data_IF_027674001891
#
_entry.id   IF_027674001891
#
_cell.length_a   1.000
_cell.length_b   1.000
_cell.length_c   1.000
_cell.angle_alpha   90.00
_cell.angle_beta   90.00
_cell.angle_gamma   90.00
#
_symmetry.space_group_name_H-M   'P 1'
#
loop_
_entity.id
_entity.type
_entity.pdbx_description
1 polymer ?
#
# COMPACT_ATOMS: atom_id res chain seq x y z
N UNK A 1 -2.16 4.78 -27.49
CA UNK A 1 -2.19 5.64 -26.30
C UNK A 1 -1.59 5.41 -25.28
N UNK A 2 -0.88 6.58 -25.05
CA UNK A 2 -0.36 6.62 -22.66
C UNK A 2 -1.32 6.17 -22.20
N UNK A 3 -0.98 5.80 -21.38
CA UNK A 3 -2.23 4.96 -20.16
C UNK A 3 -2.29 6.50 -19.54
N UNK A 4 -3.15 6.86 -18.64
CA UNK A 4 -3.30 7.47 -18.03
C UNK A 4 -2.37 7.68 -16.32
N UNK A 5 -1.30 8.54 -16.92
CA UNK A 5 -0.53 9.05 -15.52
C UNK A 5 -1.44 9.44 -14.51
N UNK A 6 -1.20 8.81 -13.01
CA UNK A 6 -2.19 8.94 -12.20
C UNK A 6 -1.69 10.20 -12.33
N UNK A 7 -2.59 11.48 -12.49
CA UNK A 7 -1.68 12.95 -12.48
C UNK A 7 -1.70 13.34 -10.89
N UNK A 8 -0.33 13.12 -10.22
CA UNK A 8 -0.07 14.10 -8.97
C UNK A 8 -1.15 14.80 -8.67
N UNK A 9 -1.81 14.43 -7.62
CA UNK A 9 -2.63 15.62 -7.01
C UNK A 9 -2.40 17.22 -7.25
N UNK A 10 -2.67 18.00 -7.12
CA UNK A 10 -2.28 19.63 -6.96
C UNK A 10 -1.44 19.81 -5.55
N UNK A 11 -0.54 20.59 -5.57
CA UNK A 11 0.13 20.86 -4.35
C UNK A 11 -0.64 20.57 -3.12
N UNK A 12 0.20 19.42 -2.23
CA UNK A 12 -0.34 18.68 -1.19
C UNK A 12 -1.03 19.13 -0.53
N UNK A 13 -2.57 19.37 -0.14
CA UNK A 13 -3.28 19.55 1.07
C UNK A 13 -2.57 19.01 1.75
N UNK A 14 -2.47 20.18 3.43
CA UNK A 14 -2.21 19.52 4.16
C UNK A 14 -2.88 18.21 5.01
N UNK A 15 -2.02 17.01 5.25
CA UNK A 15 -2.70 15.79 5.83
C UNK A 15 -4.02 16.14 7.02
N UNK A 16 -4.68 15.78 7.00
CA UNK A 16 -5.90 15.45 7.60
C UNK A 16 -5.99 14.23 8.41
N UNK A 17 -5.83 14.25 10.08
CA UNK A 17 -5.94 12.51 10.50
C UNK A 17 -6.96 12.39 10.18
N UNK A 18 -7.51 10.82 10.12
CA UNK A 18 -8.96 10.05 9.95
C UNK A 18 -9.31 10.23 10.93
N UNK A 19 -10.76 9.98 11.04
CA UNK A 19 -11.93 10.22 11.96
C UNK A 19 -11.18 9.05 13.26
N UNK A 20 -11.60 8.06 12.30
CA UNK A 20 -11.09 6.90 13.80
C UNK A 20 -9.80 6.77 13.93
N UNK A 21 -8.79 7.45 13.83
CA UNK A 21 -7.85 7.97 14.54
C UNK A 21 -8.00 9.12 15.19
N UNK A 22 -8.63 10.24 15.36
CA UNK A 22 -8.88 10.85 16.15
C UNK A 22 -9.75 11.08 16.85
N UNK A 23 -10.86 9.55 16.72
CA UNK A 23 -11.54 9.32 17.88
C UNK A 23 -10.83 8.54 18.76
N UNK A 24 -9.78 7.39 18.23
CA UNK A 24 -9.06 6.85 19.35
C UNK A 24 -8.18 8.10 20.23
N UNK A 25 -7.63 9.14 20.06
CA UNK A 25 -6.76 9.84 21.06
C UNK A 25 -7.90 10.15 21.69
N UNK A 26 -9.47 10.94 21.58
CA UNK A 26 -10.24 11.04 22.73
C UNK A 26 -10.59 9.84 23.42
N UNK A 27 -10.77 8.55 22.78
CA UNK A 27 -10.81 7.01 23.61
C UNK A 27 -9.55 7.58 24.54
N UNK A 28 -8.67 7.07 24.44
CA UNK A 28 -7.46 7.50 25.19
C UNK A 28 -7.48 8.84 26.54
N UNK A 29 -7.87 9.64 25.80
CA UNK A 29 -8.11 10.92 26.58
C UNK A 29 -9.17 10.90 27.61
N UNK A 30 -10.32 10.04 27.17
CA UNK A 30 -11.50 9.76 28.65
C UNK A 30 -11.25 8.63 29.27
N UNK A 31 -10.74 7.86 28.25
CA UNK A 31 -10.32 6.57 29.76
C UNK A 31 -9.81 7.09 30.50
N UNK A 32 -8.07 8.08 30.42
CA UNK A 32 -7.08 8.67 31.12
C UNK A 32 -8.00 9.57 32.56
N UNK A 33 -8.79 10.08 31.90
CA UNK A 33 -9.76 11.02 32.90
C UNK A 33 -10.61 10.83 33.91
N UNK A 34 -11.39 9.57 33.05
CA UNK A 34 -12.14 8.59 34.14
C UNK A 34 -11.22 7.72 35.12
N UNK A 35 -9.73 7.43 34.56
CA UNK A 35 -9.32 6.17 35.99
C UNK A 35 -8.85 7.01 36.85
N UNK A 36 -8.54 8.65 36.68
CA UNK A 36 -8.26 9.69 37.64
C UNK A 36 -9.44 9.86 38.70
N UNK A 37 -10.03 10.52 37.85
CA UNK A 37 -10.98 11.20 38.69
C UNK A 37 -11.69 9.65 39.56
N UNK A 38 -12.01 8.95 38.90
CA UNK A 38 -12.95 7.75 39.08
C UNK A 38 -12.21 6.59 39.72
N UNK A 39 -11.26 6.11 40.63
CA UNK A 39 -10.47 4.71 40.19
C UNK A 39 -10.90 3.97 40.23
N UNK A 40 -12.26 3.49 41.06
CA UNK A 40 -12.70 2.62 40.47
C UNK A 40 -13.76 2.22 39.17
N UNK A 41 -13.64 3.36 38.46
CA UNK A 41 -14.09 3.10 36.80
C UNK A 41 -12.55 2.84 36.03
N UNK A 42 -11.53 2.80 36.58
CA UNK A 42 -10.60 2.16 35.59
C UNK A 42 -10.71 0.61 34.78
N UNK A 43 -10.93 -0.06 35.22
CA UNK A 43 -11.56 -1.25 34.69
C UNK A 43 -12.03 -1.08 33.41
N UNK A 44 -13.37 -0.44 33.29
CA UNK A 44 -13.71 -0.10 32.21
C UNK A 44 -13.23 1.19 31.05
N UNK A 45 -12.42 1.62 31.81
CA UNK A 45 -11.63 2.37 30.94
C UNK A 45 -10.91 2.05 30.59
N UNK A 46 -10.20 0.62 30.84
CA UNK A 46 -9.09 0.14 30.36
C UNK A 46 -9.74 -1.15 28.89
N UNK A 47 -10.99 -1.42 29.65
CA UNK A 47 -12.03 -2.19 28.29
C UNK A 47 -12.41 -1.55 27.32
N UNK A 48 -12.19 -0.18 27.48
CA UNK A 48 -12.60 0.94 26.31
C UNK A 48 -11.54 1.30 25.09
N UNK A 49 -10.11 1.07 26.15
CA UNK A 49 -8.86 1.19 24.99
C UNK A 49 -8.76 0.02 24.22
N UNK A 50 -8.92 -1.18 25.10
CA UNK A 50 -8.74 -2.61 24.53
C UNK A 50 -9.76 -2.91 23.36
N UNK A 51 -10.78 -2.30 23.23
CA UNK A 51 -11.55 -2.36 22.29
C UNK A 51 -11.49 -1.42 21.12
N UNK A 52 -11.35 -0.43 21.47
CA UNK A 52 -10.50 0.60 20.56
C UNK A 52 -9.21 0.08 19.89
N UNK A 53 -8.46 -0.51 20.43
CA UNK A 53 -6.91 -0.85 19.60
C UNK A 53 -7.84 -2.59 18.98
N UNK A 54 -8.58 -3.09 19.01
CA UNK A 54 -8.78 -4.35 18.60
C UNK A 54 -9.73 -3.36 17.29
N UNK A 55 -10.29 -2.51 17.06
CA UNK A 55 -10.77 -1.99 15.92
C UNK A 55 -9.95 -1.20 15.16
N UNK A 56 -8.95 -0.71 15.78
CA UNK A 56 -7.83 -0.14 15.14
C UNK A 56 -7.01 -1.18 14.24
N UNK A 57 -7.40 -2.35 14.85
CA UNK A 57 -6.23 -3.64 14.63
C UNK A 57 -6.95 -4.28 13.25
N UNK A 58 -8.20 -4.21 13.58
CA UNK A 58 -9.58 -4.84 12.56
C UNK A 58 -9.04 -3.84 11.20
N UNK A 59 -8.98 -2.42 11.60
CA UNK A 59 -9.35 -1.89 9.88
C UNK A 59 -7.74 -2.22 9.73
N UNK A 60 -7.31 -1.97 10.18
CA UNK A 60 -5.46 -2.35 9.60
C UNK A 60 -5.14 -3.42 8.99
N UNK A 61 -6.28 -4.80 9.43
CA UNK A 61 -5.94 -5.89 8.71
C UNK A 61 -6.58 -6.14 7.76
N UNK A 62 -7.93 -5.31 7.60
CA UNK A 62 -8.63 -5.84 6.47
C UNK A 62 -8.01 -4.71 5.16
N UNK A 63 -7.47 -4.99 4.67
CA UNK A 63 -6.91 -4.20 3.14
C UNK A 63 -6.96 -3.21 1.90
N UNK A 64 -8.18 -3.43 2.15
CA UNK A 64 -9.25 -2.31 1.57
C UNK A 64 -9.82 -1.48 2.21
N UNK A 65 -9.63 -1.32 4.04
CA UNK A 65 -10.80 -0.77 4.50
C UNK A 65 -9.67 1.27 3.98
N UNK A 66 -10.87 1.85 4.29
CA UNK A 66 -9.97 3.38 4.55
C UNK A 66 -10.50 4.46 5.86
N UNK A 67 -10.59 3.56 6.63
CA UNK A 67 -10.96 3.87 8.37
C UNK A 67 -9.58 4.55 8.82
N UNK A 68 -8.15 4.04 8.04
CA UNK A 68 -6.99 4.18 8.55
C UNK A 68 -6.39 5.86 7.64
N UNK A 69 -6.97 5.57 6.80
CA UNK A 69 -6.72 6.95 5.30
C UNK A 69 -6.79 6.23 4.27
N UNK A 70 -6.66 7.50 3.39
CA UNK A 70 -7.16 6.80 1.90
C UNK A 70 -6.65 5.73 1.09
N UNK A 71 -7.15 5.08 0.81
CA UNK A 71 -7.09 4.01 -0.39
C UNK A 71 -7.35 3.95 -1.32
N UNK A 72 -6.91 3.64 -2.51
CA UNK A 72 -7.43 3.68 -4.06
C UNK A 72 -7.74 1.94 -3.96
N UNK A 73 -9.11 1.75 -3.67
CA UNK A 73 -8.86 0.23 -4.39
C UNK A 73 -9.60 -0.42 -5.52
N UNK A 74 -9.64 0.82 -6.27
CA UNK A 74 -10.75 0.77 -7.53
C UNK A 74 -10.44 1.65 -8.95
N UNK A 75 -10.42 1.55 -9.42
CA UNK A 75 -10.24 2.37 -10.82
C UNK A 75 -11.63 3.84 -10.45
N UNK A 76 -11.01 5.39 -10.85
CA UNK A 76 -12.73 6.23 -10.82
C UNK A 76 -13.11 5.58 -11.73
N UNK A 77 -14.33 6.24 -11.89
CA UNK A 77 -16.28 6.46 -12.53
C UNK A 77 -15.86 5.88 -13.72
N UNK A 78 -15.14 7.04 -14.19
CA UNK A 78 -14.51 7.45 -15.95
C UNK A 78 -13.92 5.99 -16.67
N UNK A 79 -13.02 4.99 -15.64
CA UNK A 79 -12.16 3.83 -16.40
C UNK A 79 -13.57 3.27 -16.43
N UNK A 80 -14.07 2.56 -15.14
CA UNK A 80 -15.20 1.80 -14.96
C UNK A 80 -16.03 1.95 -16.00
N UNK A 81 -16.45 3.23 -16.74
CA UNK A 81 -17.64 3.60 -17.61
C UNK A 81 -16.67 3.00 -18.95
N UNK A 82 -15.88 2.92 -19.31
CA UNK A 82 -15.07 2.23 -20.59
C UNK A 82 -15.05 0.87 -20.09
N UNK A 83 -15.10 0.09 -19.18
CA UNK A 83 -14.62 -1.10 -19.09
C UNK A 83 -13.06 -1.18 -18.83
N UNK A 84 -12.20 -0.36 -18.40
CA UNK A 84 -11.12 -0.49 -17.97
C UNK A 84 -10.44 -1.05 -16.59
N UNK A 85 -9.55 -2.34 -16.76
CA UNK A 85 -8.95 -3.19 -15.37
C UNK A 85 -7.77 -2.88 -15.55
N UNK A 86 -7.19 -2.24 -14.36
CA UNK A 86 -5.57 -2.05 -13.59
C UNK A 86 -5.25 -3.40 -13.28
N UNK A 87 -4.22 -4.18 -14.44
CA UNK A 87 -3.35 -5.22 -13.79
C UNK A 87 -2.44 -4.50 -13.03
N UNK A 88 -2.28 -5.19 -12.31
CA UNK A 88 -1.51 -4.87 -10.74
C UNK A 88 -0.27 -6.33 -10.50
N UNK A 89 1.05 -6.15 -10.54
CA UNK A 89 1.96 -7.45 -10.05
C UNK A 89 2.68 -7.14 -8.72
N UNK A 90 2.46 -7.74 -8.09
CA UNK A 90 3.23 -7.59 -6.54
C UNK A 90 4.95 -8.25 -6.59
N UNK A 91 6.03 -8.54 -6.01
CA UNK A 91 6.56 -8.63 -5.54
C UNK A 91 8.29 -8.36 -5.98
N UNK A 92 7.84 -8.01 -7.23
CA UNK A 92 8.89 -7.85 -8.34
C UNK A 92 9.83 -7.35 -7.95
N UNK A 93 10.99 -7.09 -9.18
CA UNK A 93 11.54 -7.98 -10.03
C UNK A 93 12.03 -9.48 -9.62
N UNK A 94 11.45 -10.45 -10.38
CA UNK A 94 11.73 -11.27 -10.47
C UNK A 94 12.67 -11.81 -11.62
N UNK A 95 13.80 -12.65 -11.40
CA UNK A 95 14.74 -13.07 -12.68
C UNK A 95 13.93 -13.94 -13.65
N UNK A 96 13.02 -15.12 -13.04
CA UNK A 96 12.03 -16.49 -13.88
C UNK A 96 11.22 -15.40 -14.72
N UNK A 97 10.16 -15.16 -13.62
CA UNK A 97 8.92 -14.45 -13.92
C UNK A 97 8.48 -13.23 -14.40
N UNK A 98 9.45 -12.19 -13.65
CA UNK A 98 9.28 -11.24 -14.86
C UNK A 98 9.20 -11.06 -16.14
N UNK A 99 10.62 -11.88 -16.95
CA UNK A 99 10.42 -11.36 -18.39
C UNK A 99 9.18 -12.42 -19.15
N UNK A 100 8.88 -13.60 -18.61
CA UNK A 100 7.88 -14.20 -19.18
C UNK A 100 6.74 -13.20 -18.92
N UNK A 101 6.36 -12.75 -17.97
CA UNK A 101 5.24 -11.57 -17.71
C UNK A 101 5.39 -10.90 -18.82
N UNK A 102 6.72 -9.86 -18.74
CA UNK A 102 6.41 -9.08 -19.58
C UNK A 102 6.42 -9.50 -21.38
N UNK A 103 6.52 -10.79 -21.78
CA UNK A 103 6.35 -11.24 -22.87
C UNK A 103 4.61 -11.32 -23.39
N UNK A 104 3.87 -11.89 -22.10
CA UNK A 104 3.10 -12.27 -22.30
C UNK A 104 2.18 -11.06 -22.16
N UNK A 105 2.28 -9.59 -21.72
CA UNK A 105 1.90 -8.61 -21.85
C UNK A 105 1.99 -7.66 -23.20
N UNK A 106 3.35 -7.78 -23.78
CA UNK A 106 3.39 -7.44 -24.80
C UNK A 106 2.66 -7.64 -26.24
N UNK A 107 2.84 -9.36 -26.03
CA UNK A 107 2.02 -10.42 -27.24
C UNK A 107 0.26 -9.75 -26.71
N UNK A 108 0.09 -9.55 -25.53
CA UNK A 108 -1.19 -8.96 -25.94
C UNK A 108 -1.75 -7.20 -26.05
N UNK A 109 -0.62 -6.38 -26.13
CA UNK A 109 -0.73 -5.08 -26.12
C UNK A 109 -0.88 -4.59 -24.83
N UNK A 110 -1.18 -5.13 -23.78
CA UNK A 110 -1.48 -4.57 -22.25
C UNK A 110 -0.18 -3.78 -21.30
N UNK A 111 -1.00 -2.98 -20.84
CA UNK A 111 0.19 -2.49 -19.78
C UNK A 111 -0.17 -3.24 -18.10
N UNK A 112 0.90 -3.03 -17.72
CA UNK A 112 0.67 -3.34 -16.26
C UNK A 112 1.82 -2.49 -15.59
N UNK A 113 0.84 -2.62 -13.91
CA UNK A 113 1.55 -1.79 -12.61
C UNK A 113 2.34 -2.88 -12.03
N UNK A 114 3.74 -2.85 -11.75
CA UNK A 114 4.76 -3.42 -11.20
C UNK A 114 4.90 -2.77 -9.66
N UNK A 115 4.75 -3.32 -8.36
CA UNK A 115 4.62 -2.69 -7.02
C UNK A 115 6.07 -3.71 -6.98
N UNK A 116 6.82 -3.22 -6.90
CA UNK A 116 8.32 -3.65 -6.57
C UNK A 116 9.18 -3.25 -5.56
N UNK A 117 9.45 -4.58 -5.00
CA UNK A 117 10.34 -4.49 -3.65
C UNK A 117 12.21 -4.31 -4.11
N UNK A 118 12.45 -2.90 -3.36
CA UNK A 118 13.67 -2.08 -3.44
C UNK A 118 15.34 -3.29 -3.51
N UNK A 119 14.99 -3.93 -2.79
CA UNK A 119 16.17 -4.80 -2.90
C UNK A 119 16.23 -6.06 -3.59
N UNK A 120 14.73 -6.56 -4.51
CA UNK A 120 15.26 -7.22 -5.82
C UNK A 120 15.25 -6.14 -7.05
N UNK A 121 14.78 -5.19 -6.82
CA UNK A 121 15.05 -4.07 -8.01
C UNK A 121 16.75 -3.89 -8.40
N UNK A 122 17.30 -4.05 -6.62
CA UNK A 122 18.64 -3.68 -6.62
C UNK A 122 19.32 -5.07 -6.95
N UNK A 123 18.97 -6.38 -6.87
CA UNK A 123 19.46 -7.31 -7.33
C UNK A 123 19.12 -7.68 -8.77
N UNK A 124 18.27 -7.22 -9.63
CA UNK A 124 17.73 -7.15 -10.86
C UNK A 124 17.97 -5.50 -11.69
N UNK A 125 18.75 -4.78 -11.94
CA UNK A 125 18.76 -3.49 -12.17
C UNK A 125 17.85 -3.38 -13.31
N UNK A 126 18.85 -4.33 -14.56
CA UNK A 126 18.24 -4.39 -15.96
C UNK A 126 17.31 -4.58 -15.88
N UNK A 127 16.43 -5.28 -15.25
CA UNK A 127 14.72 -6.15 -15.56
C UNK A 127 13.73 -4.95 -15.15
N UNK A 128 14.39 -4.44 -13.99
CA UNK A 128 13.77 -2.86 -13.46
C UNK A 128 13.57 -2.12 -14.51
N UNK A 129 15.01 -1.73 -15.37
CA UNK A 129 14.59 -0.72 -16.67
C UNK A 129 13.94 -1.17 -17.82
N UNK A 130 13.91 -2.83 -17.93
CA UNK A 130 13.22 -3.57 -18.83
C UNK A 130 11.35 -3.33 -19.06
N UNK A 131 11.08 -3.65 -17.66
CA UNK A 131 9.94 -2.70 -17.07
C UNK A 131 9.42 -1.51 -18.02
N UNK A 132 9.91 -0.73 -17.51
CA UNK A 132 10.21 1.19 -17.82
C UNK A 132 9.98 0.90 -19.00
N UNK A 133 11.62 0.25 -20.17
CA UNK A 133 11.74 0.57 -21.15
C UNK A 133 10.24 -0.45 -21.99
N UNK A 134 9.68 -1.23 -21.86
CA UNK A 134 8.24 -1.95 -22.38
C UNK A 134 6.97 -1.27 -21.91
N UNK A 135 7.20 -0.16 -21.47
CA UNK A 135 5.89 1.08 -21.45
C UNK A 135 5.18 0.14 -19.96
N UNK A 136 5.74 -0.24 -19.23
CA UNK A 136 4.90 -0.50 -17.67
C UNK A 136 5.29 0.77 -16.35
N UNK A 137 4.23 0.58 -15.55
CA UNK A 137 4.53 1.25 -14.71
C UNK A 137 5.53 0.85 -13.40
N UNK A 138 6.11 1.36 -12.67
CA UNK A 138 7.02 0.87 -11.42
C UNK A 138 7.04 1.46 -10.02
N UNK A 139 6.06 0.92 -9.41
CA UNK A 139 5.49 1.17 -8.03
C UNK A 139 6.36 0.91 -7.06
N UNK A 140 5.91 1.17 -5.60
CA UNK A 140 6.66 1.07 -4.19
C UNK A 140 6.21 0.14 -3.66
N UNK A 141 7.05 -1.20 -3.28
CA UNK A 141 6.03 -2.09 -2.52
C UNK A 141 7.46 -2.46 -1.23
N UNK A 142 7.32 -1.24 -0.82
CA UNK A 142 8.68 -1.51 0.34
C UNK A 142 10.24 -2.03 -0.08
N UNK A 143 10.98 -1.53 0.90
CA UNK A 143 12.32 -1.84 0.90
C UNK A 143 12.56 -3.29 0.95
N UNK A 144 12.22 -4.22 1.65
CA UNK A 144 12.81 -5.09 1.98
C UNK A 144 11.78 -6.63 1.67
N UNK A 145 10.69 -5.92 2.15
CA UNK A 145 9.07 -6.41 2.08
C UNK A 145 9.03 -7.12 3.65
N UNK A 146 9.14 -6.71 4.77
CA UNK A 146 9.10 -7.48 6.09
C UNK A 146 7.86 -7.98 6.58
N UNK A 147 7.74 -9.25 6.98
CA UNK A 147 6.74 -9.86 7.23
C UNK A 147 5.66 -9.15 9.00
N UNK A 148 6.75 -8.37 9.30
CA UNK A 148 6.14 -7.64 10.04
C UNK A 148 5.98 -5.56 9.83
N UNK A 149 5.79 -5.79 8.41
CA UNK A 149 5.45 -4.23 8.22
C UNK A 149 4.87 -3.46 8.75
N UNK A 150 3.37 -4.09 8.95
CA UNK A 150 2.57 -3.16 9.63
C UNK A 150 2.58 -3.30 11.13
N UNK A 151 3.30 -3.66 11.89
CA UNK A 151 3.82 -3.30 13.20
C UNK A 151 4.89 -2.20 13.22
N UNK A 152 5.47 -1.45 12.25
CA UNK A 152 5.97 -0.67 12.09
C UNK A 152 6.00 0.43 12.97
N UNK A 153 6.90 0.94 13.70
CA UNK A 153 5.78 2.74 13.88
C UNK A 153 6.82 3.65 13.09
N UNK A 154 6.85 5.12 13.31
CA UNK A 154 6.60 6.04 12.10
C UNK A 154 7.95 6.27 11.71
N UNK A 155 9.02 5.66 12.58
CA UNK A 155 10.39 6.33 11.99
C UNK A 155 10.49 4.63 10.69
N UNK A 156 10.53 3.44 11.22
CA UNK A 156 10.68 2.74 10.37
C UNK A 156 9.81 2.69 8.89
N UNK A 157 8.49 2.80 8.80
CA UNK A 157 7.61 3.06 7.64
C UNK A 157 8.61 4.40 7.35
N UNK A 158 9.30 5.20 7.67
CA UNK A 158 9.49 6.46 6.86
C UNK A 158 11.22 5.83 6.39
N UNK A 159 12.02 5.49 7.32
CA UNK A 159 13.06 4.19 6.47
C UNK A 159 12.80 3.41 5.27
N UNK A 160 11.98 2.21 5.65
CA UNK A 160 11.69 1.69 4.67
C UNK A 160 11.44 2.38 3.25
N UNK A 161 10.23 3.11 3.23
CA UNK A 161 9.62 4.28 2.48
C UNK A 161 10.30 4.95 1.33
N UNK A 162 11.08 5.66 2.03
CA UNK A 162 12.35 6.44 1.07
C UNK A 162 13.51 5.44 0.95
N UNK A 163 13.76 4.34 1.58
CA UNK A 163 15.27 3.43 0.98
C UNK A 163 14.14 3.06 -0.66
N UNK A 164 13.10 2.78 -0.46
CA UNK A 164 12.45 2.32 -1.71
C UNK A 164 12.35 2.95 -2.98
N UNK A 165 11.97 4.25 -2.33
CA UNK A 165 11.52 5.59 -3.00
C UNK A 165 12.78 5.54 -3.46
N UNK A 166 13.87 5.83 -3.25
CA UNK A 166 15.48 5.94 -3.96
C UNK A 166 15.64 5.20 -4.59
N UNK A 167 16.54 3.87 -4.45
CA UNK A 167 16.29 3.01 -5.33
C UNK A 167 15.56 2.45 -6.26
N UNK A 168 14.27 2.91 -6.27
CA UNK A 168 13.15 2.54 -7.73
C UNK A 168 13.70 3.72 -8.31
N UNK A 169 13.53 4.94 -7.97
CA UNK A 169 13.99 5.84 -8.61
C UNK A 169 14.93 5.93 -9.38
N UNK A 170 16.40 5.92 -8.66
CA UNK A 170 17.49 5.78 -9.24
C UNK A 170 17.65 4.62 -10.54
N UNK A 171 17.11 3.86 -10.12
CA UNK A 171 17.19 2.32 -11.23
C UNK A 171 16.24 2.51 -12.26
N UNK A 172 14.90 3.09 -12.15
CA UNK A 172 14.00 3.43 -13.29
C UNK A 172 13.67 4.22 -13.86
N UNK A 173 14.42 5.99 -13.48
CA UNK A 173 14.98 7.31 -13.64
C UNK A 173 12.89 7.72 -13.55
N UNK A 174 12.40 6.59 -13.01
CA UNK A 174 10.91 7.44 -12.56
C UNK A 174 10.72 7.13 -10.59
N UNK A 175 10.03 8.38 -10.45
CA UNK A 175 9.45 8.61 -9.16
C UNK A 175 8.23 7.48 -8.94
N UNK A 176 8.39 6.63 -8.10
CA UNK A 176 7.00 6.12 -7.76
C UNK A 176 6.19 6.95 -6.86
N UNK A 177 4.95 6.85 -7.20
CA UNK A 177 3.76 7.89 -6.54
C UNK A 177 2.35 6.83 -5.83
N UNK A 178 2.68 5.94 -5.89
CA UNK A 178 2.04 4.80 -5.31
C UNK A 178 3.11 3.62 -4.55
N UNK A 179 1.86 3.42 -3.72
CA UNK A 179 2.99 2.43 -2.38
C UNK A 179 1.56 0.82 -2.74
N UNK A 180 1.92 -0.05 -1.95
CA UNK A 180 1.17 -1.50 -1.93
C UNK A 180 1.90 -1.72 -0.53
N UNK A 181 1.12 -1.97 0.34
CA UNK A 181 1.68 -2.45 2.00
C UNK A 181 1.92 -4.22 1.73
N UNK A 182 2.92 -4.41 2.21
CA UNK A 182 3.36 -5.86 2.40
C UNK A 182 1.65 -6.77 2.66
N UNK A 183 1.33 -7.74 2.14
CA UNK A 183 0.22 -8.36 2.23
C UNK A 183 -0.94 -7.64 2.29
N UNK A 184 -0.98 -6.26 1.99
CA UNK A 184 -2.22 -5.16 2.23
C UNK A 184 -2.42 -5.10 4.06
N UNK A 185 -1.35 -4.84 4.63
CA UNK A 185 -1.43 -4.79 6.15
C UNK A 185 -0.93 -3.37 6.69
N UNK A 186 -1.84 -2.55 7.44
CA UNK A 186 -1.24 -1.25 8.10
C UNK A 186 -1.73 -0.92 9.34
N UNK A 187 -0.94 0.20 10.21
CA UNK A 187 -1.42 0.14 11.50
C UNK A 187 -1.37 1.90 11.13
N UNK A 188 -1.86 2.63 11.91
CA UNK A 188 -2.47 4.28 11.82
C UNK A 188 -1.53 4.91 10.87
N UNK A 189 -0.21 4.65 11.74
CA UNK A 189 1.45 5.62 11.07
C UNK A 189 1.73 5.85 10.35
N UNK A 190 1.26 4.56 9.04
CA UNK A 190 1.61 4.17 8.04
C UNK A 190 1.29 5.95 6.95
N UNK A 191 -0.45 6.10 6.92
CA UNK A 191 -1.08 7.02 6.05
C UNK A 191 0.28 8.09 6.33
N UNK A 192 0.45 8.89 7.48
CA UNK A 192 0.86 10.39 7.38
C UNK A 192 2.31 10.06 7.04
N UNK A 193 3.23 8.90 6.97
CA UNK A 193 4.03 8.49 6.08
C UNK A 193 3.92 9.25 4.40
N UNK A 194 2.71 8.21 4.05
CA UNK A 194 2.71 8.33 2.86
C UNK A 194 2.66 9.70 2.26
N UNK A 195 1.85 10.26 3.41
CA UNK A 195 1.69 11.56 2.48
C UNK A 195 2.35 12.59 2.50
N UNK A 196 3.58 12.29 3.55
CA UNK A 196 4.97 13.20 3.87
C UNK A 196 5.61 12.77 2.50
N UNK A 197 5.64 11.67 2.26
CA UNK A 197 6.36 11.15 0.94
C UNK A 197 5.64 11.27 -0.87
N UNK A 198 4.29 11.83 -0.75
CA UNK A 198 3.77 12.20 -1.88
C UNK A 198 3.61 10.77 -2.62
N UNK A 199 2.92 9.69 -1.56
CA UNK A 199 2.75 8.36 -2.09
C UNK A 199 1.15 8.00 -1.78
N UNK A 200 0.42 7.63 -2.74
CA UNK A 200 -0.80 6.82 -2.79
C UNK A 200 -0.66 5.61 -2.48
N UNK A 201 -1.68 5.32 -1.33
CA UNK A 201 -1.83 4.17 -0.59
C UNK A 201 -2.72 3.32 -2.11
N UNK A 202 -2.44 1.84 -2.31
CA UNK A 202 -3.02 0.94 -3.16
C UNK A 202 -3.19 0.08 -3.17
N UNK A 203 -4.32 -1.06 -2.89
CA UNK A 203 -4.88 -1.99 -2.70
C UNK A 203 -5.17 -2.78 -3.94
N UNK A 204 -6.22 -3.22 -3.91
CA UNK A 204 -7.13 -4.24 -5.30
C UNK A 204 -8.37 -4.34 -5.17
N UNK A 205 -9.24 -4.44 -5.83
CA UNK A 205 -10.79 -4.66 -6.42
C UNK A 205 -10.67 -6.32 -5.72
N UNK A 206 -9.62 -6.83 -7.02
CA UNK A 206 -9.62 -8.69 -7.10
C UNK A 206 -8.29 -9.05 -6.73
N UNK A 207 -8.10 -10.22 -5.94
CA UNK A 207 -6.90 -10.39 -5.81
C UNK A 207 -7.12 -12.32 -5.88
N UNK A 208 -6.10 -12.80 -6.61
CA UNK A 208 -6.03 -14.32 -7.23
C UNK A 208 -5.59 -15.24 -6.01
N UNK A 209 -4.66 -14.65 -4.69
CA UNK A 209 -4.15 -15.46 -4.04
C UNK A 209 -3.25 -16.10 -4.66
N UNK A 210 -2.85 -16.49 -5.87
CA UNK A 210 -1.45 -17.02 -6.68
C UNK A 210 -0.66 -17.49 -5.58
N UNK A 211 0.06 -16.78 -4.31
CA UNK A 211 0.79 -17.16 -3.56
C UNK A 211 0.69 -18.38 -2.52
N UNK A 212 -1.11 -18.60 -2.64
CA UNK A 212 -1.07 -19.89 -1.78
C UNK A 212 -2.08 -20.85 -2.92
N UNK A 213 -2.29 -20.36 -4.06
CA UNK A 213 -3.04 -21.44 -5.05
C UNK A 213 -2.49 -21.42 -5.94
N UNK A 214 -1.87 -22.92 -6.53
CA UNK A 214 -1.15 -23.28 -7.05
C UNK A 214 -1.83 -23.54 -8.84
N UNK A 215 -3.23 -23.51 -8.47
CA UNK A 215 -4.00 -24.16 -9.63
C UNK A 215 -4.54 -22.73 -10.53
N UNK A 216 -4.24 -22.65 -11.77
CA UNK A 216 -3.92 -21.42 -12.69
C UNK A 216 -5.60 -21.25 -12.98
N UNK A 217 -6.32 -22.45 -12.81
CA UNK A 217 -8.44 -22.36 -12.89
C UNK A 217 -8.68 -21.61 -11.93
N UNK A 218 -8.43 -21.66 -10.59
CA UNK A 218 -9.10 -21.37 -9.62
C UNK A 218 -8.71 -20.10 -8.72
N UNK A 219 -7.38 -19.49 -9.82
CA UNK A 219 -6.96 -18.24 -9.58
C UNK A 219 -8.05 -17.41 -10.13
N UNK A 220 -8.75 -17.90 -11.40
CA UNK A 220 -9.21 -17.55 -12.23
C UNK A 220 -11.47 -17.17 -11.58
N UNK A 221 -10.95 -17.93 -10.69
CA UNK A 221 -12.56 -17.77 -10.26
C UNK A 221 -13.28 -17.23 -9.08
#
# INVERSE_FOLDING_TARGET
MPLPVLSPPAASAAWSMPPLVRASLGVHGLAAGLALALPEQAPWALAGVALNHATLTAAGLWPRSRLLGPNITRLGDASAGRGEVALTLDDGPDAEVTPRVLDLLERHAWRATFFCIAERARAQPALLREIVARGHSVQNHSAVHRHNFSLLGPRGFAAELTRAQNVLTDLSGQRPTCFRAPAGLRNPFLDPVLHRLGLHLVSWTRRGFDTRERNAGRVLT
#
